data_IF_764648174281
#
_entry.id   IF_764648174281
#
_cell.length_a   1.000
_cell.length_b   1.000
_cell.length_c   1.000
_cell.angle_alpha   90.00
_cell.angle_beta   90.00
_cell.angle_gamma   90.00
#
_symmetry.space_group_name_H-M   'P 1'
#
loop_
_entity.id
_entity.type
_entity.pdbx_description
1 polymer ?
#
# COMPACT_ATOMS: atom_id res chain seq x y z
N UNK A 1 10.48 40.98 7.54
CA UNK A 1 9.61 40.94 8.69
C UNK A 1 8.46 39.86 7.95
N UNK A 2 8.13 39.01 9.03
CA UNK A 2 7.44 38.16 8.87
C UNK A 2 5.62 38.77 9.94
N UNK A 3 4.37 38.50 8.66
CA UNK A 3 3.16 38.43 9.28
C UNK A 3 2.61 36.79 9.97
N UNK A 4 2.24 36.69 11.33
CA UNK A 4 2.21 35.48 11.99
C UNK A 4 1.04 35.03 11.54
N UNK A 5 1.06 33.27 11.81
CA UNK A 5 -0.09 32.51 11.66
C UNK A 5 -0.71 32.96 12.47
N UNK A 6 -1.84 32.58 12.27
CA UNK A 6 -3.24 32.24 13.07
C UNK A 6 -4.21 31.28 12.76
N UNK A 7 -3.56 29.77 12.94
CA UNK A 7 -4.36 28.90 13.12
C UNK A 7 -5.39 28.89 13.74
N UNK A 8 -6.84 28.85 13.44
CA UNK A 8 -8.09 28.56 13.53
C UNK A 8 -8.46 26.92 13.95
N UNK A 9 -7.85 26.64 15.43
CA UNK A 9 -8.05 25.36 15.55
C UNK A 9 -9.39 24.65 16.15
N UNK A 10 -10.27 24.42 14.63
CA UNK A 10 -11.67 23.62 15.07
C UNK A 10 -11.09 22.54 15.66
N UNK A 11 -11.87 21.88 16.63
CA UNK A 11 -12.03 20.59 17.34
C UNK A 11 -13.05 19.71 16.95
N UNK A 12 -12.46 19.18 15.75
CA UNK A 12 -13.72 18.49 15.34
C UNK A 12 -12.94 16.88 15.91
N UNK A 13 -13.63 16.50 16.85
CA UNK A 13 -13.67 14.83 17.32
C UNK A 13 -13.72 13.69 16.17
N UNK A 14 -12.82 13.50 15.59
CA UNK A 14 -13.20 12.40 15.21
C UNK A 14 -11.89 11.68 15.33
N UNK A 15 -11.75 10.52 16.74
CA UNK A 15 -10.80 9.77 16.54
C UNK A 15 -11.13 8.76 15.62
N UNK A 16 -9.99 8.66 14.47
CA UNK A 16 -9.18 8.32 13.61
C UNK A 16 -8.52 7.42 14.09
N UNK A 17 -9.09 5.92 15.18
CA UNK A 17 -7.41 5.14 15.46
C UNK A 17 -6.91 5.29 14.42
N UNK A 18 -5.59 5.21 14.83
CA UNK A 18 -4.35 4.95 14.13
C UNK A 18 -4.39 3.75 14.76
N UNK A 19 -4.80 2.51 14.05
CA UNK A 19 -4.30 1.14 14.29
C UNK A 19 -3.23 0.85 13.48
N UNK A 20 -2.33 0.58 14.93
CA UNK A 20 -0.97 0.05 14.20
C UNK A 20 -1.34 -1.26 13.93
N UNK A 21 -1.43 -1.75 13.07
CA UNK A 21 -1.50 -2.97 12.58
C UNK A 21 -0.60 -3.42 12.14
N UNK A 22 0.31 -4.67 12.89
CA UNK A 22 1.55 -4.87 12.45
C UNK A 22 2.28 -5.14 11.10
N UNK A 23 2.65 -3.98 10.59
CA UNK A 23 3.25 -4.27 9.40
C UNK A 23 4.33 -4.91 9.95
N UNK A 24 5.04 -5.60 8.72
CA UNK A 24 6.49 -6.22 8.71
C UNK A 24 7.49 -6.09 7.53
N UNK A 25 7.79 -4.70 7.89
CA UNK A 25 8.95 -4.81 7.07
C UNK A 25 10.17 -5.79 6.21
N UNK A 26 9.43 -6.37 5.45
CA UNK A 26 10.25 -7.86 5.26
C UNK A 26 11.79 -7.66 4.66
N UNK A 27 11.91 -6.32 3.87
CA UNK A 27 13.24 -5.95 3.37
C UNK A 27 13.90 -4.80 4.37
N UNK A 28 14.75 -4.53 5.10
CA UNK A 28 15.40 -3.47 5.31
C UNK A 28 15.45 -2.34 4.50
N UNK A 29 14.75 -1.18 4.30
CA UNK A 29 14.68 0.02 3.73
C UNK A 29 15.65 0.83 3.61
N UNK A 30 16.89 0.31 3.63
CA UNK A 30 18.23 0.63 3.46
C UNK A 30 18.74 0.29 2.17
N UNK A 31 18.48 -1.20 1.72
CA UNK A 31 18.66 -2.19 0.78
C UNK A 31 18.27 -1.92 -0.85
N UNK A 32 16.84 -1.74 -0.87
CA UNK A 32 15.77 -1.86 -1.87
C UNK A 32 15.14 -1.07 -2.36
N UNK A 33 13.68 -1.42 -1.06
CA UNK A 33 12.22 -0.42 -0.97
C UNK A 33 12.07 -0.35 -0.10
N UNK A 34 10.95 0.80 -0.16
CA UNK A 34 10.46 0.93 1.24
C UNK A 34 8.68 1.16 0.97
N UNK A 35 7.95 0.58 1.54
CA UNK A 35 6.84 0.73 1.41
C UNK A 35 5.98 1.35 2.88
N UNK A 36 5.05 2.09 3.15
CA UNK A 36 4.02 2.78 3.90
C UNK A 36 2.47 1.44 3.46
N UNK A 37 2.06 1.51 4.36
CA UNK A 37 0.76 0.65 4.38
C UNK A 37 -0.40 1.44 5.42
N UNK A 38 -2.07 1.87 4.47
CA UNK A 38 -2.63 2.23 5.48
C UNK A 38 -3.90 0.88 5.34
N UNK A 39 -4.53 0.46 6.41
CA UNK A 39 -5.47 -0.51 6.15
C UNK A 39 -7.16 0.59 7.04
N UNK A 40 -8.06 -0.13 6.15
CA UNK A 40 -9.04 1.04 6.58
C UNK A 40 -10.13 -0.68 6.43
N UNK A 41 -10.90 -1.21 6.84
CA UNK A 41 -11.49 -2.20 7.23
C UNK A 41 -13.68 -1.49 6.76
N UNK A 42 -14.16 -2.51 6.54
CA UNK A 42 -15.40 -2.45 6.47
C UNK A 42 -16.78 -3.49 6.04
N UNK A 43 -17.73 -2.86 6.85
CA UNK A 43 -18.19 -4.65 7.40
C UNK A 43 -19.23 -4.84 6.14
N UNK A 44 -19.51 -4.61 5.34
CA UNK A 44 -20.58 -4.22 4.15
C UNK A 44 -19.55 -4.26 3.13
N UNK A 45 -18.59 -4.14 2.62
CA UNK A 45 -18.19 -4.05 1.47
C UNK A 45 -16.21 -4.28 1.44
N UNK A 46 -15.93 -4.11 0.09
CA UNK A 46 -14.10 -4.97 0.35
C UNK A 46 -13.59 -3.90 1.46
N UNK A 47 -12.50 -4.57 2.60
CA UNK A 47 -11.79 -3.47 2.95
C UNK A 47 -10.52 -2.89 1.99
N UNK A 48 -10.09 -1.80 2.93
CA UNK A 48 -9.37 -1.04 1.36
C UNK A 48 -7.80 -1.01 2.03
N UNK A 49 -6.84 -1.10 0.93
CA UNK A 49 -5.32 -1.32 1.81
C UNK A 49 -4.49 0.00 0.72
N UNK A 50 -4.35 0.85 1.29
CA UNK A 50 -3.52 2.00 0.51
C UNK A 50 -1.94 1.48 0.62
N UNK A 51 -1.42 1.52 -0.49
CA UNK A 51 0.51 1.25 -0.62
C UNK A 51 1.48 2.35 -1.03
N UNK A 52 2.15 2.86 -0.24
CA UNK A 52 2.38 4.27 -0.90
C UNK A 52 4.09 3.74 -0.79
N UNK A 53 5.04 4.00 -1.67
CA UNK A 53 6.39 3.66 -2.11
C UNK A 53 7.14 4.87 -1.49
N UNK A 54 7.68 4.76 -0.44
CA UNK A 54 7.91 5.68 0.46
C UNK A 54 9.74 5.90 -0.07
N UNK A 55 10.36 5.63 -0.24
CA UNK A 55 11.45 5.39 -0.76
C UNK A 55 12.12 3.96 -1.13
N UNK A 56 13.68 4.11 -0.94
CA UNK A 56 14.35 2.54 -1.90
C UNK A 56 15.70 3.51 -2.40
N UNK A 57 16.82 2.43 -2.33
CA UNK A 57 17.48 2.47 -3.74
C UNK A 57 17.64 1.99 -4.94
N UNK A 58 16.45 1.15 -5.39
CA UNK A 58 16.61 0.91 -6.96
C UNK A 58 15.30 1.68 -7.47
N UNK A 59 15.29 1.56 -8.81
CA UNK A 59 13.91 2.12 -9.61
C UNK A 59 13.32 1.07 -9.40
N UNK A 60 11.95 0.93 -9.33
CA UNK A 60 10.87 0.14 -9.14
C UNK A 60 9.80 0.38 -10.72
N UNK A 61 10.24 0.05 -11.28
CA UNK A 61 8.98 0.13 -12.87
C UNK A 61 7.41 -0.16 -12.45
N UNK A 62 6.72 0.75 -12.95
CA UNK A 62 5.01 0.16 -12.30
C UNK A 62 4.63 -1.15 -12.88
N UNK A 63 5.08 -1.40 -14.25
CA UNK A 63 4.51 -2.57 -14.81
C UNK A 63 5.59 -3.77 -14.54
N UNK A 64 6.63 -3.65 -13.85
CA UNK A 64 7.48 -5.01 -12.78
C UNK A 64 7.40 -4.91 -11.53
N UNK A 65 6.26 -4.21 -10.43
CA UNK A 65 6.09 -4.08 -9.34
C UNK A 65 4.61 -4.88 -9.41
N UNK A 66 4.74 -5.90 -8.63
CA UNK A 66 3.08 -6.84 -8.27
C UNK A 66 2.50 -6.50 -7.29
N UNK A 67 1.39 -6.28 -7.18
CA UNK A 67 0.49 -6.10 -5.83
C UNK A 67 -0.49 -7.49 -5.69
N UNK A 68 -0.18 -8.37 -4.36
CA UNK A 68 -1.55 -9.25 -4.59
C UNK A 68 -2.47 -9.27 -3.83
N UNK A 69 -3.39 -10.69 -3.91
CA UNK A 69 -4.77 -10.56 -2.93
C UNK A 69 -5.32 -9.26 -3.37
N UNK A 70 -5.40 -8.55 -4.86
CA UNK A 70 -6.19 -7.24 -4.78
C UNK A 70 -7.82 -8.17 -5.44
N UNK A 71 -8.79 -7.59 -4.62
CA UNK A 71 -9.86 -8.50 -4.73
C UNK A 71 -10.64 -7.71 -6.00
N UNK A 72 -10.76 -8.09 -7.00
CA UNK A 72 -11.21 -7.73 -8.48
C UNK A 72 -12.63 -8.19 -8.65
N UNK A 73 -13.40 -8.82 -8.29
CA UNK A 73 -14.54 -9.46 -7.93
C UNK A 73 -14.89 -9.56 -6.37
N UNK A 74 -15.92 -8.87 -5.53
CA UNK A 74 -15.73 -9.03 -4.44
C UNK A 74 -17.14 -9.98 -3.87
N UNK A 75 -17.87 -10.16 -4.82
CA UNK A 75 -19.60 -10.62 -4.53
C UNK A 75 -19.15 -12.10 -5.13
N UNK A 76 -18.16 -12.00 -6.49
CA UNK A 76 -18.18 -13.28 -6.64
C UNK A 76 -16.68 -14.73 -5.64
N UNK A 77 -16.04 -13.77 -4.76
CA UNK A 77 -15.33 -14.73 -4.79
C UNK A 77 -13.79 -14.31 -5.12
N UNK A 78 -13.24 -13.73 -5.88
CA UNK A 78 -12.35 -13.52 -6.97
C UNK A 78 -11.26 -12.43 -6.47
N UNK A 79 -9.62 -12.79 -6.15
CA UNK A 79 -8.82 -11.83 -6.09
C UNK A 79 -7.28 -12.31 -7.08
N UNK A 80 -7.05 -11.93 -7.53
CA UNK A 80 -6.02 -10.93 -8.30
C UNK A 80 -4.30 -11.06 -7.78
N UNK A 81 -3.43 -11.09 -8.83
CA UNK A 81 -2.33 -10.39 -8.77
C UNK A 81 -1.94 -9.43 -9.81
N UNK A 82 -2.16 -8.05 -9.68
CA UNK A 82 -1.97 -7.10 -10.20
C UNK A 82 -0.61 -5.97 -10.67
N UNK A 83 -0.44 -5.84 -11.59
CA UNK A 83 0.71 -4.91 -11.70
C UNK A 83 0.49 -3.41 -11.00
N UNK A 84 1.47 -2.95 -10.89
CA UNK A 84 1.29 -1.13 -10.46
C UNK A 84 0.81 0.03 -11.16
N UNK A 85 1.16 -0.59 -12.20
CA UNK A 85 0.86 0.23 -13.81
C UNK A 85 -1.30 -0.04 -14.08
N UNK A 86 -1.36 -1.30 -13.64
CA UNK A 86 -2.83 -1.47 -13.73
C UNK A 86 -3.82 -0.87 -12.95
N UNK A 87 -3.14 -0.95 -11.47
CA UNK A 87 -3.77 -0.21 -10.47
C UNK A 87 -3.94 1.26 -9.95
N UNK A 88 -2.62 2.21 -11.01
CA UNK A 88 -2.91 3.75 -11.50
C UNK A 88 -2.77 3.63 -12.58
N UNK A 89 -3.79 4.33 -13.19
CA UNK A 89 -4.55 4.94 -14.37
C UNK A 89 -3.30 6.08 -15.05
N UNK A 90 -2.82 6.68 -13.96
CA UNK A 90 -1.58 8.04 -14.06
C UNK A 90 -0.33 7.13 -14.68
N UNK A 91 0.11 6.13 -14.16
CA UNK A 91 1.22 5.76 -14.67
C UNK A 91 1.07 4.10 -15.86
N UNK A 92 2.48 5.03 -16.58
CA UNK A 92 2.47 3.64 -17.64
C UNK A 92 3.36 2.73 -17.14
N UNK A 93 3.76 1.57 -17.75
CA UNK A 93 4.36 0.66 -17.26
C UNK A 93 5.99 0.98 -16.72
N UNK A 94 6.14 1.89 -17.88
CA UNK A 94 7.74 2.18 -17.46
C UNK A 94 8.82 3.34 -16.53
N UNK A 95 7.05 4.17 -16.30
CA UNK A 95 6.98 4.89 -15.16
C UNK A 95 7.80 4.24 -13.79
N UNK A 96 8.44 5.19 -13.07
CA UNK A 96 8.82 4.73 -11.96
C UNK A 96 7.52 5.33 -10.60
N UNK A 97 7.71 4.43 -9.36
CA UNK A 97 6.67 4.31 -8.46
C UNK A 97 7.15 5.18 -7.03
N UNK A 98 8.37 6.09 -7.26
CA UNK A 98 8.67 6.92 -6.74
C UNK A 98 7.77 7.80 -5.98
N UNK A 99 7.24 7.48 -4.60
CA UNK A 99 6.19 8.45 -3.95
C UNK A 99 4.85 8.30 -4.13
N UNK A 100 4.67 7.48 -5.14
CA UNK A 100 3.28 7.06 -5.71
C UNK A 100 2.58 6.06 -4.53
N UNK A 101 1.09 6.52 -4.40
CA UNK A 101 0.35 5.08 -3.99
C UNK A 101 -0.56 4.90 -5.04
N UNK A 102 -1.16 3.29 -4.45
CA UNK A 102 -2.18 2.72 -4.61
C UNK A 102 -3.37 2.67 -4.09
N UNK A 103 -4.49 2.48 -4.39
CA UNK A 103 -5.38 1.79 -2.90
C UNK A 103 -6.00 0.52 -3.81
N UNK A 104 -5.75 -0.26 -2.79
CA UNK A 104 -6.19 -1.48 -3.82
C UNK A 104 -7.75 -1.95 -2.52
N UNK A 105 -8.44 -2.98 -3.16
CA UNK A 105 -9.70 -3.47 -2.58
C UNK A 105 -9.00 -5.10 -2.05
N UNK A 106 -9.19 -5.73 -0.60
CA UNK A 106 -8.99 -6.49 0.07
C UNK A 106 -10.07 -7.07 0.59
N UNK A 107 -10.75 -8.25 0.24
CA UNK A 107 -11.76 -8.99 0.68
C UNK A 107 -11.91 -9.28 1.83
N UNK A 108 -10.24 -10.13 2.23
CA UNK A 108 -10.50 -10.11 4.23
C UNK A 108 -9.12 -9.90 4.36
N UNK A 109 -9.12 -9.36 5.30
CA UNK A 109 -7.34 -9.43 6.24
C UNK A 109 -7.02 -10.66 5.86
N UNK A 110 -6.31 -10.37 5.01
CA UNK A 110 -4.71 -11.72 4.81
C UNK A 110 -3.06 -11.07 4.50
N UNK A 111 -2.42 -11.98 3.89
CA UNK A 111 -0.97 -11.21 3.75
C UNK A 111 -1.28 -10.39 2.15
N UNK A 112 -0.73 -9.37 2.23
CA UNK A 112 -0.74 -8.57 1.08
C UNK A 112 0.86 -8.56 0.47
N UNK A 113 1.31 -9.74 -0.63
CA UNK A 113 2.60 -9.06 -0.88
C UNK A 113 2.95 -7.70 -1.77
N UNK A 114 3.88 -7.05 -2.16
CA UNK A 114 4.62 -6.14 -2.96
C UNK A 114 5.77 -6.96 -3.50
N UNK A 115 5.88 -7.34 -4.70
CA UNK A 115 6.58 -8.00 -5.57
C UNK A 115 7.88 -7.27 -6.62
N UNK A 116 8.39 -7.61 -7.03
CA UNK A 116 9.74 -6.77 -7.85
C UNK A 116 10.11 -7.87 -8.29
N UNK A 117 9.57 -7.65 -10.13
CA UNK A 117 10.12 -9.19 -11.51
C UNK A 117 11.53 -7.87 -11.70
N UNK A 118 12.48 -8.74 -11.74
CA UNK A 118 13.64 -8.01 -12.64
C UNK A 118 14.54 -9.24 -13.60
N UNK A 119 15.00 -9.15 -14.37
CA UNK A 119 15.94 -9.85 -15.35
C UNK A 119 15.30 -11.50 -15.43
N UNK A 120 14.17 -11.77 -15.02
CA UNK A 120 13.43 -13.06 -14.72
C UNK A 120 13.59 -13.60 -13.29
N UNK A 121 13.93 -12.82 -12.72
CA UNK A 121 13.76 -13.19 -10.90
C UNK A 121 12.55 -12.43 -10.72
N UNK A 122 11.90 -12.76 -9.55
CA UNK A 122 10.66 -12.32 -8.67
C UNK A 122 11.02 -12.49 -7.43
N UNK A 123 11.31 -10.87 -6.89
CA UNK A 123 11.22 -10.94 -5.53
C UNK A 123 10.53 -10.12 -4.62
N UNK A 124 9.94 -10.59 -3.28
CA UNK A 124 9.25 -9.61 -2.13
C UNK A 124 9.72 -8.72 -1.74
N UNK A 125 9.54 -7.31 -2.00
CA UNK A 125 9.74 -5.76 -1.59
C UNK A 125 9.17 -5.39 -1.01
N UNK A 126 7.99 -5.62 -0.19
CA UNK A 126 7.36 -5.32 0.39
C UNK A 126 5.85 -5.96 1.19
N UNK A 127 5.56 -6.30 2.22
CA UNK A 127 4.65 -7.14 2.51
C UNK A 127 3.47 -6.39 3.81
N UNK A 128 2.23 -6.47 3.67
CA UNK A 128 0.89 -5.92 4.75
C UNK A 128 0.81 -7.10 5.41
N UNK A 129 0.78 -7.80 6.80
CA UNK A 129 -0.08 -9.02 7.36
C UNK A 129 -0.99 -8.28 8.36
N UNK A 130 -1.91 -8.97 7.82
CA UNK A 130 -3.38 -8.47 9.27
C UNK A 130 -2.77 -9.11 10.31
N UNK A 131 -2.61 -8.61 11.45
CA UNK A 131 -2.27 -9.18 12.67
C UNK A 131 -3.39 -8.82 14.17
N UNK A 132 -4.81 -9.41 14.13
CA UNK A 132 -5.60 -9.45 15.29
C UNK A 132 -5.13 -9.83 16.51
N UNK A 133 -3.84 -10.11 16.79
CA UNK A 133 -3.65 -9.84 17.99
C UNK A 133 -3.06 -8.40 18.95
N UNK A 134 -4.14 -7.67 18.85
CA UNK A 134 -4.72 -7.03 19.56
C UNK A 134 -4.85 -7.59 21.57
N UNK A 135 -3.08 -8.37 22.05
CA UNK A 135 -3.57 -9.03 23.60
C UNK A 135 -3.44 -8.15 24.64
#
# INVERSE_FOLDING_TARGET
MSPKRRAVILLGAGAVGFGALGYRELTDCEEFACFAFEYQGADDAPNRLTIEHTGGTERLRAGDVFVTNVSTDYEAGESDTLAWAELDDDLDPDDAIDGEAVQISIRFPDVVTVRWRRDGDEEVVGAWVYDDDER
#
